data_IF_850799798311
#
_entry.id   IF_850799798311
#
_cell.length_a   1.000
_cell.length_b   1.000
_cell.length_c   1.000
_cell.angle_alpha   90.00
_cell.angle_beta   90.00
_cell.angle_gamma   90.00
#
_symmetry.space_group_name_H-M   'P 1'
#
loop_
_entity.id
_entity.type
_entity.pdbx_description
1 polymer ?
#
# COMPACT_ATOMS: atom_id res chain seq x y z
N UNK A 1 -22.14 -9.65 2.72
CA UNK A 1 -21.32 -9.67 3.21
C UNK A 1 -20.01 -9.75 2.40
N UNK A 2 -18.48 -8.71 2.11
CA UNK A 2 -17.49 -9.32 1.85
C UNK A 2 -16.87 -9.76 2.63
N UNK A 3 -16.70 -11.64 2.50
CA UNK A 3 -15.79 -12.36 3.62
C UNK A 3 -14.13 -12.34 4.11
N UNK A 4 -14.09 -12.03 2.76
CA UNK A 4 -12.29 -11.92 2.63
C UNK A 4 -12.09 -10.04 2.90
N UNK A 5 -12.54 -9.26 2.52
CA UNK A 5 -12.25 -7.31 2.44
C UNK A 5 -10.83 -7.69 1.89
N UNK A 6 -10.42 -8.00 1.60
CA UNK A 6 -9.09 -7.74 0.48
C UNK A 6 -8.64 -6.03 0.42
N UNK A 7 -9.39 -5.58 0.74
CA UNK A 7 -9.59 -3.95 0.51
C UNK A 7 -8.87 -3.61 1.44
N UNK A 8 -9.02 -3.91 2.69
CA UNK A 8 -8.43 -4.31 4.02
C UNK A 8 -7.14 -3.84 4.21
N UNK A 9 -6.11 -5.08 3.53
CA UNK A 9 -4.98 -4.71 3.24
C UNK A 9 -4.23 -4.13 2.95
N UNK A 10 -4.61 -3.06 1.96
CA UNK A 10 -3.97 -1.84 2.04
C UNK A 10 -3.77 -0.80 2.60
N UNK A 11 -2.82 -0.80 3.28
CA UNK A 11 -2.56 0.34 4.21
C UNK A 11 -1.98 1.38 3.82
N UNK A 12 -1.54 1.38 2.73
CA UNK A 12 -1.04 2.57 2.08
C UNK A 12 -1.66 2.93 0.32
N UNK A 13 -2.00 4.03 -0.12
CA UNK A 13 -2.28 4.37 -1.45
C UNK A 13 -2.36 5.67 -1.55
N UNK A 14 -0.66 5.51 -2.53
CA UNK A 14 -0.39 6.77 -3.47
C UNK A 14 -0.66 7.03 -4.83
N UNK A 15 -0.49 8.23 -5.84
CA UNK A 15 0.10 8.23 -6.86
C UNK A 15 0.90 7.56 -7.42
N UNK A 16 1.29 7.43 -8.62
CA UNK A 16 2.05 6.81 -9.52
C UNK A 16 3.47 7.70 -9.44
N UNK A 17 3.68 8.79 -9.18
CA UNK A 17 4.63 9.91 -9.37
C UNK A 17 4.99 9.43 -8.18
N UNK A 18 4.53 8.97 -6.61
CA UNK A 18 5.02 8.75 -5.57
C UNK A 18 5.51 7.27 -5.44
N UNK A 19 5.33 6.29 -6.53
CA UNK A 19 5.47 5.05 -6.87
C UNK A 19 7.38 4.80 -5.86
N UNK A 20 8.26 5.31 -6.56
CA UNK A 20 9.62 5.37 -5.49
C UNK A 20 9.54 5.07 -4.08
N UNK A 21 8.95 5.41 -3.14
CA UNK A 21 8.76 6.13 -2.22
C UNK A 21 7.97 4.90 -1.61
N UNK A 22 6.65 4.57 -2.26
CA UNK A 22 5.67 3.33 -2.20
C UNK A 22 6.66 2.14 -1.85
N UNK A 23 7.64 2.08 -2.92
CA UNK A 23 8.24 0.74 -2.69
C UNK A 23 9.39 0.37 -1.76
N UNK A 24 10.20 2.10 -0.95
CA UNK A 24 11.39 2.28 -0.68
C UNK A 24 10.12 1.69 1.25
N UNK A 25 8.91 2.20 1.09
CA UNK A 25 8.13 1.98 2.68
C UNK A 25 7.76 0.13 2.43
N UNK A 26 7.18 -0.34 1.39
CA UNK A 26 7.48 -1.70 1.42
C UNK A 26 8.41 -2.65 1.70
N UNK A 27 9.52 -2.40 1.17
CA UNK A 27 11.09 -2.78 0.85
C UNK A 27 11.45 -2.99 2.42
N UNK A 28 11.45 -1.55 3.08
CA UNK A 28 12.04 -1.28 4.13
C UNK A 28 10.90 -1.96 5.91
N UNK A 29 9.64 -2.08 4.81
CA UNK A 29 8.70 -2.55 6.62
C UNK A 29 8.26 -1.60 7.31
N UNK A 30 8.45 -0.25 7.22
CA UNK A 30 8.43 1.13 8.29
C UNK A 30 6.84 1.73 7.82
N UNK A 31 6.64 2.12 8.94
CA UNK A 31 5.03 3.04 9.52
C UNK A 31 3.87 1.91 9.15
N UNK A 32 4.33 0.66 9.45
CA UNK A 32 3.07 -0.51 9.54
C UNK A 32 2.72 -0.39 8.05
N UNK A 33 4.02 -0.75 6.82
CA UNK A 33 3.45 -1.21 6.33
C UNK A 33 3.27 -2.39 5.68
N UNK A 34 2.03 -2.77 5.52
CA UNK A 34 1.62 -4.10 4.66
C UNK A 34 1.40 -4.36 3.41
N UNK A 35 0.61 -3.62 2.65
CA UNK A 35 0.43 -3.62 1.16
C UNK A 35 0.37 -2.21 1.07
N UNK A 36 1.15 -1.60 0.07
CA UNK A 36 0.68 -0.56 -1.04
C UNK A 36 0.32 -0.26 -1.99
N UNK A 37 -0.69 0.55 -2.50
CA UNK A 37 -1.67 0.21 -3.99
C UNK A 37 -1.24 1.62 -4.28
N UNK A 38 -0.71 1.89 -5.81
CA UNK A 38 -0.55 2.97 -6.23
C UNK A 38 -1.88 3.17 -7.61
N UNK A 39 -2.38 3.93 -7.29
CA UNK A 39 -3.34 4.59 -7.59
C UNK A 39 -2.93 5.62 -9.09
N UNK A 40 -3.28 5.11 -10.05
CA UNK A 40 -3.15 6.46 -11.45
C UNK A 40 -3.73 7.93 -11.12
#
# INVERSE_FOLDING_TARGET
DDVLDLESLATHRIPLDEAPDGYRLFQTKTDGCIKVVLQP
#
